data_IF_762767562509
#
_entry.id   IF_762767562509
#
_cell.length_a   1.000
_cell.length_b   1.000
_cell.length_c   1.000
_cell.angle_alpha   90.00
_cell.angle_beta   90.00
_cell.angle_gamma   90.00
#
_symmetry.space_group_name_H-M   'P 1'
#
loop_
_entity.id
_entity.type
_entity.pdbx_description
1 polymer ?
#
# COMPACT_ATOMS: atom_id res chain seq x y z
N UNK A 1 -12.87 -3.86 -0.20
CA UNK A 1 -11.83 -4.78 0.02
C UNK A 1 -10.94 -4.60 -1.20
N UNK A 2 -9.86 -3.63 -1.01
CA UNK A 2 -9.18 -3.16 -2.40
C UNK A 2 -7.79 -3.65 -2.08
N UNK A 3 -7.39 -4.50 -3.26
CA UNK A 3 -6.35 -5.09 -2.91
C UNK A 3 -5.22 -4.13 -3.69
N UNK A 4 -3.74 -4.24 -3.35
CA UNK A 4 -2.76 -3.27 -4.37
C UNK A 4 -1.57 -4.37 -4.06
N UNK A 5 -1.34 -4.83 -5.54
CA UNK A 5 0.31 -5.83 -5.58
C UNK A 5 1.17 -5.22 -6.77
N UNK A 6 2.17 -5.44 -6.39
CA UNK A 6 3.53 -4.93 -7.19
C UNK A 6 4.29 -5.95 -7.30
N UNK A 7 5.31 -5.88 -7.89
CA UNK A 7 6.76 -6.60 -7.90
C UNK A 7 7.59 -5.41 -6.46
N UNK A 8 8.85 -6.06 -5.85
CA UNK A 8 9.60 -5.50 -5.13
C UNK A 8 10.01 -4.37 -5.34
N UNK A 9 9.56 -3.31 -4.35
CA UNK A 9 10.55 -1.41 -4.94
C UNK A 9 9.27 -1.39 -5.65
N UNK A 10 8.40 -1.46 -5.85
CA UNK A 10 7.69 -0.53 -6.99
C UNK A 10 6.68 0.25 -6.45
N UNK A 11 7.12 0.65 -5.37
CA UNK A 11 6.24 2.09 -4.48
C UNK A 11 4.84 1.79 -3.70
N UNK A 12 4.83 0.39 -3.24
CA UNK A 12 3.32 -0.05 -2.69
C UNK A 12 3.26 0.90 -1.18
N UNK A 13 4.06 0.66 -0.77
CA UNK A 13 4.13 1.81 0.72
C UNK A 13 4.21 2.70 0.48
N UNK A 14 4.90 3.57 -0.48
CA UNK A 14 4.77 5.49 -0.98
C UNK A 14 3.44 5.64 -1.45
N UNK A 15 2.65 4.64 -2.15
CA UNK A 15 1.23 4.87 -2.51
C UNK A 15 0.29 5.02 -1.04
N UNK A 16 0.61 4.14 -0.52
CA UNK A 16 -0.26 4.18 0.95
C UNK A 16 0.04 5.26 1.33
N UNK A 17 0.96 5.80 1.44
CA UNK A 17 0.93 7.01 2.36
C UNK A 17 -0.10 8.05 1.56
N UNK A 18 0.61 8.28 0.24
CA UNK A 18 -0.44 9.26 -0.83
C UNK A 18 -1.66 8.96 0.34
N UNK A 19 -2.39 7.94 -0.11
CA UNK A 19 -3.62 7.54 -0.13
C UNK A 19 -4.09 8.28 1.68
N UNK A 20 -3.17 7.41 2.44
CA UNK A 20 -3.60 7.70 4.11
C UNK A 20 -4.02 9.34 4.41
N UNK A 21 -2.53 9.86 3.43
CA UNK A 21 -2.63 11.12 3.96
C UNK A 21 -3.95 12.42 2.94
N UNK A 22 -4.17 11.46 1.62
CA UNK A 22 -5.46 12.35 0.91
C UNK A 22 -6.03 12.09 1.78
N UNK A 23 -7.00 10.92 2.43
CA UNK A 23 -8.06 10.39 2.90
C UNK A 23 -8.21 11.39 4.41
N UNK A 24 -6.69 11.37 4.96
CA UNK A 24 -6.99 12.34 6.71
C UNK A 24 -7.21 13.77 5.85
N UNK A 25 -6.77 14.53 4.90
CA UNK A 25 -6.67 15.87 4.70
C UNK A 25 -8.55 16.06 3.79
N UNK A 26 -8.95 15.26 2.67
CA UNK A 26 -9.93 14.92 2.57
C UNK A 26 -11.82 14.58 2.92
N UNK A 27 -11.33 14.13 4.12
CA UNK A 27 -12.41 13.58 5.45
C UNK A 27 -11.90 13.62 6.42
N UNK A 28 -13.82 13.50 7.59
CA UNK A 28 -13.29 13.53 8.71
C UNK A 28 -12.92 12.16 9.25
N UNK A 29 -12.44 11.29 8.18
CA UNK A 29 -12.55 9.56 9.07
C UNK A 29 -11.48 9.83 9.39
N UNK A 30 -11.52 8.75 10.70
CA UNK A 30 -10.46 7.54 11.58
C UNK A 30 -9.59 7.09 10.47
N UNK A 31 -8.45 6.68 10.41
CA UNK A 31 -7.66 6.19 9.92
C UNK A 31 -6.62 4.67 10.83
N UNK A 32 -6.87 3.68 10.41
CA UNK A 32 -6.22 2.12 11.05
C UNK A 32 -5.16 2.14 10.23
N UNK A 33 -3.84 1.65 10.54
CA UNK A 33 -2.85 1.01 10.05
C UNK A 33 -2.10 -0.10 10.77
N UNK A 34 -2.04 -1.36 9.94
CA UNK A 34 -1.33 -2.52 9.95
C UNK A 34 0.29 -2.31 9.26
N UNK A 35 1.11 -1.28 9.78
CA UNK A 35 2.27 -1.51 9.27
C UNK A 35 3.03 -2.75 9.87
N UNK A 36 3.06 -3.95 9.36
CA UNK A 36 3.97 -5.59 9.85
C UNK A 36 5.30 -5.05 9.38
N UNK A 37 5.36 -4.43 8.41
CA UNK A 37 7.30 -4.75 8.19
C UNK A 37 8.08 -3.18 8.23
N UNK A 38 7.31 -2.51 8.98
CA UNK A 38 7.64 -1.46 9.64
C UNK A 38 7.91 -1.13 11.15
N UNK A 39 8.08 -0.36 11.83
CA UNK A 39 8.43 0.01 12.83
C UNK A 39 7.29 1.41 13.20
N UNK A 40 6.66 1.29 14.43
CA UNK A 40 6.01 2.65 14.29
C UNK A 40 6.40 4.25 13.99
N UNK A 41 7.69 4.25 14.54
CA UNK A 41 7.97 5.16 14.50
C UNK A 41 8.61 5.52 12.96
N UNK A 42 8.73 4.91 11.76
CA UNK A 42 8.83 5.05 10.90
C UNK A 42 7.53 5.05 9.76
N UNK A 43 6.69 4.87 10.49
CA UNK A 43 5.27 4.92 9.53
C UNK A 43 4.66 6.53 10.02
N UNK A 44 5.03 6.79 11.55
CA UNK A 44 4.63 8.19 12.05
C UNK A 44 5.57 8.90 10.86
N UNK A 45 6.78 8.68 10.54
CA UNK A 45 7.61 9.87 9.84
C UNK A 45 7.51 9.56 8.32
N UNK A 46 7.13 8.32 7.99
CA UNK A 46 6.28 8.41 6.75
C UNK A 46 5.46 9.10 6.46
N UNK A 47 4.14 9.12 7.35
CA UNK A 47 3.12 10.00 7.09
C UNK A 47 3.34 11.74 7.07
N UNK A 48 4.51 12.30 8.35
CA UNK A 48 4.75 13.41 8.35
C UNK A 48 5.66 14.02 6.66
N UNK A 49 6.09 12.83 6.53
CA UNK A 49 6.91 13.54 5.13
C UNK A 49 6.34 13.84 4.16
N UNK A 50 4.83 13.54 3.90
CA UNK A 50 3.99 13.79 2.95
C UNK A 50 3.47 15.70 2.99
N UNK A 51 3.26 15.30 4.61
CA UNK A 51 3.20 16.95 4.73
C UNK A 51 3.76 18.26 5.08
N UNK A 52 4.98 17.92 4.82
CA UNK A 52 6.16 18.56 5.40
C UNK A 52 7.12 18.68 3.12
N UNK A 53 6.31 17.86 2.84
CA UNK A 53 7.29 17.45 1.03
C UNK A 53 8.89 16.93 1.18
N UNK A 54 8.92 16.39 2.34
CA UNK A 54 10.02 16.09 2.57
C UNK A 54 10.59 14.57 3.13
N UNK A 55 11.26 14.20 2.90
CA UNK A 55 11.94 12.50 3.59
C UNK A 55 12.17 12.58 5.00
N UNK A 56 11.41 12.48 5.61
CA UNK A 56 11.62 12.77 7.43
C UNK A 56 11.93 11.43 7.67
N UNK A 57 11.76 10.33 7.21
CA UNK A 57 12.15 9.37 7.75
C UNK A 57 13.52 8.99 7.21
N UNK A 58 14.50 9.61 6.72
CA UNK A 58 15.67 10.13 6.62
C UNK A 58 16.30 11.05 7.68
N UNK A 59 17.43 10.49 8.58
CA UNK A 59 17.83 11.02 9.43
C UNK A 59 18.45 12.23 9.20
N UNK A 60 19.49 12.29 8.46
CA UNK A 60 20.08 13.55 7.92
C UNK A 60 18.91 14.51 7.27
N UNK A 61 18.20 14.40 6.60
CA UNK A 61 17.01 15.00 5.95
C UNK A 61 16.07 15.84 7.16
N UNK A 62 15.71 14.58 8.21
CA UNK A 62 14.91 15.44 9.52
C UNK A 62 15.75 16.23 10.11
N UNK A 63 17.12 16.23 10.17
CA UNK A 63 17.91 17.09 11.37
C UNK A 63 18.34 18.85 10.67
N UNK A 64 17.82 18.86 9.37
CA UNK A 64 17.70 19.90 8.58
C UNK A 64 16.50 21.13 9.39
N UNK A 65 15.50 20.46 9.67
CA UNK A 65 14.40 20.77 10.30
C UNK A 65 14.71 21.62 12.06
N UNK A 66 13.74 22.58 12.33
CA UNK A 66 13.53 22.61 13.68
C UNK A 66 12.65 21.72 13.92
N UNK A 67 12.42 21.85 15.64
CA UNK A 67 11.76 21.00 16.41
C UNK A 67 10.32 21.40 16.35
N UNK A 68 10.22 22.84 15.78
CA UNK A 68 8.73 23.35 15.92
C UNK A 68 7.99 23.35 14.74
N UNK A 69 8.71 23.24 13.49
CA UNK A 69 8.30 22.31 11.98
C UNK A 69 7.98 20.76 12.13
N UNK A 70 8.73 20.11 12.64
CA UNK A 70 8.27 18.89 13.11
C UNK A 70 7.12 18.95 13.76
N UNK A 71 7.09 19.50 15.37
CA UNK A 71 5.47 19.58 15.77
C UNK A 71 4.44 19.93 14.96
N UNK A 72 5.30 20.98 14.20
CA UNK A 72 3.67 21.20 13.27
C UNK A 72 3.49 20.85 12.25
N UNK A 73 4.16 19.88 11.57
CA UNK A 73 4.00 18.46 10.68
C UNK A 73 3.41 17.09 11.54
N UNK A 74 3.53 17.10 12.56
CA UNK A 74 3.48 16.12 13.71
C UNK A 74 1.17 16.58 13.97
N UNK A 75 1.03 17.63 14.14
CA UNK A 75 -0.12 18.43 14.38
C UNK A 75 -1.01 17.71 13.83
N UNK A 76 -0.62 18.17 12.42
CA UNK A 76 -1.68 18.34 11.40
C UNK A 76 -1.79 16.87 10.41
N UNK A 77 -0.86 15.72 11.16
CA UNK A 77 -0.78 14.18 10.27
C UNK A 77 -1.16 13.14 11.78
N UNK A 78 -0.19 13.19 12.26
CA UNK A 78 -0.62 11.81 13.20
C UNK A 78 -0.91 12.31 14.89
N UNK A 79 -0.97 13.42 14.78
CA UNK A 79 -1.41 14.12 15.92
C UNK A 79 -2.98 14.91 15.95
N UNK A 80 -3.46 14.61 15.08
CA UNK A 80 -4.96 15.01 14.79
C UNK A 80 -5.80 13.99 15.43
N UNK A 81 -5.65 13.07 15.96
CA UNK A 81 -6.57 12.25 17.07
C UNK A 81 -6.93 11.30 16.29
N UNK A 82 -6.76 11.12 14.68
CA UNK A 82 -7.48 10.63 13.53
C UNK A 82 -6.94 9.26 13.40
N UNK A 83 -5.16 9.26 13.43
CA UNK A 83 -4.56 8.45 13.09
C UNK A 83 -4.15 7.15 13.96
N UNK A 84 -4.33 5.95 14.04
CA UNK A 84 -4.37 4.95 14.64
C UNK A 84 -3.29 4.00 13.75
N UNK A 85 -2.05 3.64 14.43
CA UNK A 85 -0.86 2.95 13.96
C UNK A 85 -0.94 1.54 14.95
N UNK A 86 -0.85 0.27 14.42
CA UNK A 86 -0.84 -0.79 15.48
C UNK A 86 1.08 -1.12 15.14
N UNK A 87 1.52 -1.24 16.73
CA UNK A 87 2.84 -0.95 16.71
C UNK A 87 2.95 -2.93 17.02
N UNK A 88 3.50 -3.59 16.18
CA UNK A 88 4.26 -5.13 16.19
C UNK A 88 5.65 -5.28 15.97
N UNK A 89 5.69 -6.41 17.12
CA UNK A 89 6.88 -6.57 16.90
C UNK A 89 7.27 -8.27 17.09
N UNK A 90 7.20 -8.78 15.86
CA UNK A 90 7.55 -10.36 15.17
C UNK A 90 6.25 -11.06 14.30
N UNK A 91 5.91 -12.33 14.42
CA UNK A 91 4.87 -12.83 13.96
C UNK A 91 3.20 -12.66 14.63
N UNK A 92 2.80 -12.53 13.79
CA UNK A 92 0.60 -12.27 14.71
C UNK A 92 0.49 -13.16 13.86
N UNK A 93 -0.66 -13.88 14.47
CA UNK A 93 -1.39 -15.07 14.01
C UNK A 93 -2.99 -14.20 13.27
N UNK A 94 -3.30 -14.89 12.68
CA UNK A 94 -4.49 -14.48 11.85
C UNK A 94 -5.65 -14.47 12.68
N UNK A 95 -5.92 -14.40 13.57
CA UNK A 95 -6.82 -14.25 14.17
C UNK A 95 -6.68 -12.61 15.53
N UNK A 96 -5.28 -12.69 15.61
CA UNK A 96 -4.76 -11.55 16.44
C UNK A 96 -5.24 -10.17 15.35
N UNK A 97 -4.44 -10.42 14.43
CA UNK A 97 -4.82 -9.20 13.00
C UNK A 97 -6.37 -8.64 13.04
N UNK A 98 -7.47 -10.13 12.83
CA UNK A 98 -8.75 -9.51 12.46
C UNK A 98 -8.93 -9.12 14.07
N UNK A 99 -8.86 -9.41 15.23
CA UNK A 99 -9.08 -8.98 16.46
C UNK A 99 -8.50 -7.39 16.36
N UNK A 100 -7.44 -7.38 15.60
CA UNK A 100 -7.26 -5.86 15.69
C UNK A 100 -7.86 -4.77 14.78
N UNK A 101 -7.92 -5.89 13.51
CA UNK A 101 -8.85 -4.74 12.46
C UNK A 101 -10.60 -4.38 12.91
N UNK A 102 -10.88 -5.47 13.65
CA UNK A 102 -12.29 -5.21 14.04
C UNK A 102 -12.59 -4.33 15.42
N UNK A 103 -11.51 -4.37 16.41
CA UNK A 103 -11.09 -3.09 17.14
C UNK A 103 -10.92 -2.06 16.36
N UNK A 104 -9.85 -1.24 15.82
CA UNK A 104 -10.08 -0.27 14.85
C UNK A 104 -11.20 0.14 14.37
N UNK A 105 -12.20 -0.66 13.76
CA UNK A 105 -13.20 -0.49 12.65
C UNK A 105 -14.32 -0.22 13.88
N UNK A 106 -14.49 -0.82 14.77
CA UNK A 106 -15.65 -1.03 16.21
C UNK A 106 -15.52 0.04 17.65
N UNK A 107 -14.13 0.41 18.15
CA UNK A 107 -13.91 0.92 19.41
C UNK A 107 -12.99 2.22 18.79
N UNK A 108 -12.41 2.07 17.90
CA UNK A 108 -11.83 3.24 17.17
C UNK A 108 -12.42 4.43 16.20
N UNK A 109 -13.26 3.54 15.35
CA UNK A 109 -14.16 4.29 14.57
C UNK A 109 -13.77 4.46 13.31
N UNK A 110 -12.61 3.45 13.08
CA UNK A 110 -11.77 3.64 11.50
C UNK A 110 -12.40 3.47 10.61
N UNK A 111 -12.66 4.35 9.51
CA UNK A 111 -13.47 3.89 8.59
C UNK A 111 -13.00 3.11 7.42
N UNK A 112 -10.95 3.98 7.25
CA UNK A 112 -10.43 3.15 6.77
C UNK A 112 -9.17 2.29 7.43
N UNK A 113 -8.98 1.58 6.66
CA UNK A 113 -7.48 0.39 7.28
C UNK A 113 -6.69 0.38 6.30
N UNK A 114 -5.32 0.55 6.70
CA UNK A 114 -4.50 -0.35 5.42
C UNK A 114 -3.64 -1.61 6.48
N UNK A 115 -3.39 -2.09 5.43
CA UNK A 115 -2.84 -3.80 5.50
C UNK A 115 -1.74 -4.06 5.20
N UNK A 116 -0.17 -3.75 5.25
CA UNK A 116 0.98 -3.74 4.67
C UNK A 116 1.62 -4.83 5.51
N UNK A 117 1.84 -6.33 4.71
CA UNK A 117 1.39 -6.69 4.10
C UNK A 117 0.97 -8.19 3.88
N UNK A 118 0.09 -8.92 3.23
CA UNK A 118 -0.74 -10.51 3.30
C UNK A 118 0.35 -11.40 3.82
N UNK A 119 1.18 -11.21 3.05
CA UNK A 119 2.22 -12.55 3.38
C UNK A 119 3.31 -12.91 4.28
N UNK A 120 3.26 -11.87 5.48
CA UNK A 120 3.65 -12.17 6.52
C UNK A 120 2.80 -12.42 7.22
N UNK A 121 1.70 -12.29 7.77
CA UNK A 121 0.20 -13.33 7.90
C UNK A 121 0.25 -14.53 7.92
N UNK A 122 1.16 -14.87 7.04
CA UNK A 122 0.92 -16.47 6.33
C UNK A 122 2.32 -16.99 6.89
N UNK A 123 3.50 -16.46 6.92
CA UNK A 123 4.83 -16.97 7.35
C UNK A 123 4.87 -17.50 8.60
N UNK A 124 4.31 -17.16 9.41
CA UNK A 124 4.27 -16.89 10.94
C UNK A 124 3.60 -18.32 11.36
N UNK A 125 2.60 -19.42 10.55
CA UNK A 125 2.35 -20.31 11.06
C UNK A 125 2.74 -21.70 10.92
N UNK A 126 3.66 -22.29 11.61
CA UNK A 126 4.56 -23.34 12.24
C UNK A 126 3.83 -24.52 11.77
N UNK A 127 2.45 -24.57 10.65
CA UNK A 127 1.63 -26.17 10.71
C UNK A 127 2.25 -25.96 9.40
N UNK A 128 2.24 -27.28 8.70
CA UNK A 128 3.48 -28.02 7.50
C UNK A 128 1.70 -27.50 6.34
N UNK A 129 1.39 -26.25 6.53
CA UNK A 129 -0.43 -25.98 5.62
C UNK A 129 -0.05 -25.11 4.63
N UNK A 130 -0.33 -26.10 3.13
CA UNK A 130 -0.03 -25.11 1.81
C UNK A 130 -0.48 -23.78 2.75
N UNK A 131 0.22 -22.72 2.13
CA UNK A 131 0.37 -20.98 2.36
C UNK A 131 -0.73 -20.50 1.72
N UNK A 132 -1.23 -21.22 0.28
CA UNK A 132 -2.46 -21.43 -0.53
C UNK A 132 -4.36 -20.83 0.43
N UNK A 133 -3.82 -21.89 1.13
CA UNK A 133 -4.86 -22.33 1.96
C UNK A 133 -5.18 -21.39 3.29
N UNK A 134 -3.78 -21.02 3.78
CA UNK A 134 -3.76 -19.87 4.77
C UNK A 134 -4.35 -18.93 4.12
N UNK A 135 -4.05 -18.17 3.12
CA UNK A 135 -4.07 -17.30 1.98
C UNK A 135 -6.09 -17.45 2.05
N UNK A 136 -6.98 -18.02 1.66
CA UNK A 136 -7.96 -18.13 1.41
C UNK A 136 -8.80 -17.94 2.28
N UNK A 137 -8.08 -18.68 3.79
CA UNK A 137 -9.10 -18.60 5.15
C UNK A 137 -8.87 -16.92 5.65
N UNK A 138 -7.96 -16.71 5.22
CA UNK A 138 -7.86 -14.80 5.76
C UNK A 138 -8.63 -14.25 4.88
N UNK A 139 -8.51 -13.94 3.57
CA UNK A 139 -9.01 -13.71 2.80
C UNK A 139 -10.31 -13.78 3.11
N UNK A 140 -11.20 -14.99 3.57
CA UNK A 140 -12.65 -15.15 3.46
C UNK A 140 -12.42 -14.42 5.02
N UNK A 141 -12.29 -14.66 5.61
CA UNK A 141 -11.97 -13.69 7.46
C UNK A 141 -12.20 -12.10 6.92
N UNK A 142 -11.30 -12.06 6.14
CA UNK A 142 -11.21 -10.22 5.95
C UNK A 142 -12.36 -10.01 5.47
N UNK A 143 -13.05 -10.47 4.60
CA UNK A 143 -14.33 -10.24 3.12
C UNK A 143 -15.15 -10.07 4.67
N UNK A 144 -15.95 -11.02 5.58
CA UNK A 144 -16.89 -11.15 6.27
C UNK A 144 -16.60 -9.89 6.88
N UNK A 145 -15.40 -9.54 7.93
CA UNK A 145 -15.01 -8.47 8.48
C UNK A 145 -15.47 -7.06 8.16
N UNK A 146 -15.12 -7.10 6.59
CA UNK A 146 -15.36 -5.77 6.04
C UNK A 146 -16.89 -5.71 6.13
N UNK A 147 -17.46 -6.37 5.60
CA UNK A 147 -19.02 -6.64 5.12
C UNK A 147 -19.68 -6.61 6.81
N UNK A 148 -19.03 -6.91 7.43
CA UNK A 148 -19.66 -7.18 9.21
C UNK A 148 -19.30 -5.16 9.36
N UNK A 149 -18.46 -4.47 9.52
CA UNK A 149 -17.88 -3.22 9.62
C UNK A 149 -18.05 -2.44 8.82
N UNK A 150 -18.43 -2.19 7.80
CA UNK A 150 -18.95 -1.87 6.32
C UNK A 150 -17.31 -0.69 6.34
N UNK A 151 -15.84 -1.02 6.96
CA UNK A 151 -15.02 -0.26 6.45
C UNK A 151 -14.22 -0.70 5.44
N UNK A 152 -13.66 0.68 4.66
CA UNK A 152 -12.66 0.43 3.63
C UNK A 152 -11.42 -0.43 3.72
N UNK A 153 -11.10 -1.36 3.61
CA UNK A 153 -9.88 -2.15 3.60
C UNK A 153 -9.08 -1.91 2.42
N UNK A 154 -8.03 -1.25 2.95
CA UNK A 154 -6.62 -1.80 1.80
C UNK A 154 -5.87 -2.24 1.78
N UNK A 155 -5.29 -2.93 1.17
CA UNK A 155 -4.65 -4.70 1.50
C UNK A 155 -3.52 -4.44 0.44
N UNK A 156 -2.21 -4.80 0.72
CA UNK A 156 -1.33 -5.06 0.12
C UNK A 156 -0.69 -6.31 0.06
N UNK A 157 -0.43 -6.91 -1.31
CA UNK A 157 -0.05 -8.30 -1.26
C UNK A 157 0.92 -8.29 -2.25
N UNK A 158 1.91 -9.73 -2.24
CA UNK A 158 3.07 -9.22 -3.36
C UNK A 158 2.66 -10.14 -4.65
N UNK A 159 3.59 -10.04 -5.61
CA UNK A 159 3.62 -10.94 -6.78
C UNK A 159 4.18 -11.96 -6.69
N UNK A 160 3.66 -12.93 -7.59
CA UNK A 160 4.89 -14.40 -7.64
C UNK A 160 5.65 -13.98 -8.50
N UNK A 161 7.19 -14.21 -8.53
CA UNK A 161 7.94 -14.37 -9.50
C UNK A 161 7.54 -14.75 -10.63
N UNK A 162 8.08 -14.11 -12.02
CA UNK A 162 7.33 -14.45 -13.06
C UNK A 162 8.04 -15.30 -13.84
N UNK A 163 7.91 -16.38 -14.04
CA UNK A 163 8.60 -16.88 -15.20
C UNK A 163 8.75 -16.83 -16.73
N UNK A 164 9.95 -16.76 -16.90
CA UNK A 164 10.83 -16.54 -18.14
C UNK A 164 12.06 -15.37 -17.61
N UNK A 165 12.51 -14.96 -18.23
CA UNK A 165 13.84 -13.74 -18.13
C UNK A 165 13.78 -12.33 -17.84
N UNK A 166 12.56 -12.07 -18.03
CA UNK A 166 12.07 -10.44 -17.02
C UNK A 166 11.25 -10.81 -16.44
N UNK A 167 11.73 -9.74 -14.97
CA UNK A 167 10.90 -9.65 -13.83
C UNK A 167 9.97 -8.78 -13.75
N UNK A 168 9.29 -8.30 -12.74
CA UNK A 168 8.00 -7.29 -12.68
C UNK A 168 9.14 -5.84 -12.46
N UNK A 169 10.58 -5.99 -12.39
CA UNK A 169 11.15 -4.80 -11.85
C UNK A 169 11.94 -4.76 -13.58
N UNK A 170 11.38 -5.20 -14.38
CA UNK A 170 11.84 -4.80 -16.28
C UNK A 170 10.41 -4.65 -16.68
N UNK A 171 9.01 -3.58 -15.86
CA UNK A 171 8.10 -3.12 -16.85
C UNK A 171 7.36 -4.34 -17.01
N UNK A 172 7.64 -5.56 -16.87
CA UNK A 172 6.46 -6.53 -17.21
C UNK A 172 5.05 -6.19 -16.84
N UNK A 173 4.12 -6.19 -17.60
CA UNK A 173 2.75 -5.85 -17.01
C UNK A 173 2.11 -6.87 -16.29
N UNK A 174 1.61 -6.23 -15.53
CA UNK A 174 0.68 -7.60 -14.14
C UNK A 174 -0.47 -7.47 -14.38
N UNK A 175 -0.89 -8.94 -14.29
CA UNK A 175 -2.02 -9.89 -14.48
C UNK A 175 -2.61 -10.30 -13.28
N UNK A 176 -3.83 -10.40 -13.09
CA UNK A 176 -4.41 -11.30 -11.85
C UNK A 176 -4.02 -12.71 -11.62
N UNK A 177 -3.61 -13.46 -12.73
CA UNK A 177 -2.48 -14.48 -12.45
C UNK A 177 -1.24 -14.75 -11.66
N UNK A 178 -0.64 -13.15 -11.71
CA UNK A 178 0.27 -12.81 -10.95
C UNK A 178 0.56 -13.14 -9.56
N UNK A 179 -0.86 -12.50 -8.72
CA UNK A 179 -0.95 -12.46 -7.59
C UNK A 179 -0.42 -13.83 -6.59
N UNK A 180 0.45 -13.22 -5.85
CA UNK A 180 1.35 -14.36 -4.98
C UNK A 180 0.35 -15.02 -3.81
N UNK A 181 0.06 -16.24 -3.73
CA UNK A 181 -0.46 -17.23 -3.14
C UNK A 181 -1.54 -17.74 -3.74
N UNK A 182 -3.08 -17.42 -3.59
CA UNK A 182 -4.62 -17.61 -3.73
C UNK A 182 -5.15 -16.99 -4.87
N UNK A 183 -6.03 -17.19 -5.96
CA UNK A 183 -6.92 -16.70 -6.71
C UNK A 183 -8.27 -16.08 -5.14
N UNK A 184 -8.20 -16.10 -4.45
CA UNK A 184 -8.90 -15.87 -3.40
C UNK A 184 -8.68 -14.09 -3.36
N UNK A 185 -7.65 -13.63 -3.48
CA UNK A 185 -7.42 -12.66 -3.35
C UNK A 185 -8.03 -11.30 -4.50
N UNK A 186 -7.96 -12.24 -5.83
CA UNK A 186 -8.22 -11.83 -6.39
C UNK A 186 -10.11 -11.91 -6.84
N UNK A 187 -10.70 -13.05 -6.33
CA UNK A 187 -12.24 -13.26 -5.95
C UNK A 187 -12.66 -12.48 -5.21
N UNK A 188 -11.82 -12.32 -3.98
CA UNK A 188 -12.71 -11.54 -2.78
C UNK A 188 -12.59 -10.09 -2.59
N UNK A 189 -11.67 -9.69 -3.38
CA UNK A 189 -11.31 -8.51 -3.46
C UNK A 189 -12.66 -7.60 -4.23
N UNK A 190 -13.05 -5.70 -4.33
CA UNK A 190 -14.12 -5.48 -5.05
C UNK A 190 -13.04 -5.07 -5.85
N UNK A 191 -11.81 -4.52 -5.61
CA UNK A 191 -10.82 -3.81 -6.70
C UNK A 191 -9.58 -4.25 -6.55
N UNK A 192 -9.00 -4.24 -7.74
CA UNK A 192 -7.39 -4.68 -7.52
C UNK A 192 -6.49 -4.41 -8.14
N UNK A 193 -5.46 -3.14 -7.88
CA UNK A 193 -4.89 -2.50 -8.47
C UNK A 193 -2.76 -2.76 -8.63
N UNK A 194 -2.67 -2.61 -9.59
CA UNK A 194 -1.33 -2.86 -9.67
C UNK A 194 -0.19 -1.84 -10.05
N UNK A 195 0.73 -1.58 -9.39
CA UNK A 195 1.55 -0.90 -9.63
C UNK A 195 2.67 -1.49 -10.59
N UNK A 196 2.74 -0.48 -12.02
CA UNK A 196 4.29 -1.10 -12.95
C UNK A 196 5.20 -0.26 -12.57
N UNK A 197 6.40 -0.81 -12.73
CA UNK A 197 7.50 0.10 -13.12
C UNK A 197 8.69 -0.62 -13.90
N UNK A 198 9.00 0.08 -15.00
CA UNK A 198 10.74 -0.23 -15.40
C UNK A 198 11.79 0.55 -14.43
N UNK A 199 12.26 0.07 -13.57
CA UNK A 199 13.41 0.47 -12.69
C UNK A 199 14.71 0.15 -13.31
N UNK A 200 14.89 -0.52 -14.24
CA UNK A 200 15.91 -0.98 -15.14
C UNK A 200 16.02 -0.09 -16.67
N UNK A 201 14.78 0.70 -16.88
CA UNK A 201 14.95 1.85 -17.98
C UNK A 201 16.21 2.88 -17.87
N UNK A 202 16.66 2.85 -19.19
CA UNK A 202 17.99 4.05 -19.07
C UNK A 202 17.40 5.61 -19.26
N UNK A 203 16.15 5.76 -19.47
CA UNK A 203 15.85 7.18 -18.90
C UNK A 203 14.99 7.17 -17.86
N UNK A 204 15.73 8.11 -16.94
CA UNK A 204 15.15 8.10 -15.55
C UNK A 204 13.90 8.90 -15.23
N UNK A 205 12.91 8.97 -16.04
CA UNK A 205 11.80 9.67 -16.35
C UNK A 205 11.00 8.10 -15.93
N UNK A 206 11.22 7.62 -17.15
CA UNK A 206 10.73 5.76 -16.76
C UNK A 206 10.77 5.22 -15.58
N UNK A 207 11.88 5.09 -15.55
CA UNK A 207 12.38 4.32 -14.57
C UNK A 207 11.97 4.81 -13.15
N UNK A 208 11.51 6.38 -13.06
CA UNK A 208 10.86 6.59 -11.50
C UNK A 208 9.68 6.94 -12.06
N UNK A 209 8.69 6.68 -12.93
CA UNK A 209 6.99 6.97 -13.05
C UNK A 209 6.70 5.42 -13.14
N UNK A 210 5.91 5.00 -12.28
CA UNK A 210 4.75 4.06 -11.54
C UNK A 210 3.66 4.38 -12.39
N UNK A 211 2.86 3.16 -13.32
CA UNK A 211 2.07 2.85 -13.95
C UNK A 211 1.11 2.45 -12.93
N UNK A 212 -0.23 3.01 -12.93
CA UNK A 212 -1.29 2.54 -12.08
C UNK A 212 -2.22 1.94 -13.03
N UNK A 213 -2.35 0.59 -12.75
CA UNK A 213 -3.38 -0.37 -13.18
C UNK A 213 -4.66 -1.06 -12.80
N UNK A 214 -5.70 -0.68 -13.55
CA UNK A 214 -6.73 -1.54 -12.29
C UNK A 214 -7.02 -2.76 -13.14
N UNK A 215 -6.63 -3.62 -12.22
CA UNK A 215 -6.75 -5.11 -13.10
C UNK A 215 -8.30 -5.76 -12.66
N UNK A 216 -9.25 -5.40 -11.78
CA UNK A 216 -10.55 -5.70 -11.08
C UNK A 216 -10.92 -4.52 -11.23
N UNK A 217 -12.58 -4.45 -11.43
CA UNK A 217 -13.19 -3.48 -10.61
C UNK A 217 -14.60 -4.07 -10.74
N UNK A 218 -15.04 -4.22 -9.27
CA UNK A 218 -16.34 -5.18 -9.39
C UNK A 218 -17.31 -4.74 -9.53
N UNK A 219 -17.47 -3.03 -9.05
CA UNK A 219 -18.90 -2.22 -9.69
C UNK A 219 -18.77 -1.35 -11.27
N UNK A 220 -17.87 -1.42 -11.39
CA UNK A 220 -18.05 -0.68 -13.19
C UNK A 220 -17.38 -2.02 -14.23
N UNK A 221 -16.53 -2.62 -13.85
CA UNK A 221 -15.80 -3.59 -14.92
C UNK A 221 -15.10 -3.12 -15.36
N UNK A 222 -14.69 -1.80 -15.32
CA UNK A 222 -13.43 -0.88 -16.09
C UNK A 222 -12.20 -1.65 -15.83
N UNK A 223 -11.31 -1.94 -16.67
CA UNK A 223 -9.89 -1.98 -16.33
C UNK A 223 -9.01 -1.38 -16.82
N UNK A 224 -7.99 -1.64 -17.20
CA UNK A 224 -6.45 -0.73 -17.57
C UNK A 224 -6.28 0.25 -17.01
N UNK A 225 -5.14 1.33 -17.55
CA UNK A 225 -4.43 2.51 -17.20
C UNK A 225 -5.23 3.53 -16.49
N UNK A 226 -4.52 3.57 -14.64
CA UNK A 226 -5.58 5.07 -14.37
C UNK A 226 -4.81 5.95 -14.50
N UNK A 227 -3.75 6.32 -13.96
CA UNK A 227 -2.53 7.08 -14.44
C UNK A 227 -1.13 6.73 -14.02
N UNK A 228 -0.42 7.57 -14.07
CA UNK A 228 0.87 7.56 -14.15
C UNK A 228 0.97 8.42 -12.93
N UNK A 229 2.25 7.96 -12.20
CA UNK A 229 2.72 8.45 -10.90
C UNK A 229 4.40 8.76 -10.65
N UNK A 230 4.73 9.97 -11.00
CA UNK A 230 6.65 10.04 -10.96
C UNK A 230 6.93 9.97 -9.31
N UNK A 231 7.73 8.99 -9.45
CA UNK A 231 8.66 9.41 -7.67
C UNK A 231 9.22 10.43 -7.82
N UNK A 232 9.21 11.69 -7.37
CA UNK A 232 10.16 13.09 -6.72
C UNK A 232 10.91 12.53 -5.55
N UNK A 233 12.24 12.11 -6.29
CA UNK A 233 13.74 11.87 -5.01
C UNK A 233 13.65 12.26 -4.11
N UNK A 234 13.55 13.90 -4.11
CA UNK A 234 13.79 14.93 -3.16
C UNK A 234 12.73 14.85 -1.81
N UNK A 235 11.39 15.33 -2.43
CA UNK A 235 10.83 15.10 -1.40
C UNK A 235 9.92 13.46 -1.17
N UNK A 236 10.24 12.52 -1.81
CA UNK A 236 9.83 11.37 -1.50
C UNK A 236 8.18 10.84 -2.04
N UNK A 237 7.55 12.05 -2.81
CA UNK A 237 6.23 12.25 -2.81
C UNK A 237 6.17 11.50 -4.27
N UNK A 238 4.69 10.97 -4.66
CA UNK A 238 4.03 10.46 -5.95
C UNK A 238 3.68 11.48 -6.82
N UNK A 239 3.76 12.11 -7.58
CA UNK A 239 2.74 12.82 -8.07
C UNK A 239 2.19 12.38 -9.73
N UNK A 240 1.18 12.58 -9.74
CA UNK A 240 0.26 12.52 -11.13
C UNK A 240 1.27 13.23 -12.39
N UNK A 241 1.65 12.56 -12.99
CA UNK A 241 2.39 12.88 -14.68
C UNK A 241 1.27 11.94 -16.24
N UNK A 242 1.87 12.83 -16.64
CA UNK A 242 1.23 12.22 -18.55
C UNK A 242 2.19 11.27 -18.37
N UNK A 243 1.34 10.56 -19.20
CA UNK A 243 2.36 8.87 -19.84
C UNK A 243 4.15 9.39 -20.52
N UNK A 244 5.35 8.80 -19.42
CA UNK A 244 6.26 9.39 -20.26
C UNK A 244 6.65 8.59 -21.45
N UNK A 245 5.85 7.86 -22.10
CA UNK A 245 6.16 7.22 -23.00
C UNK A 245 5.51 7.70 -24.35
N UNK A 246 4.38 8.92 -24.09
CA UNK A 246 3.59 9.41 -25.09
C UNK A 246 4.02 10.32 -25.84
N UNK A 247 5.80 10.53 -25.46
CA UNK A 247 6.59 11.75 -26.43
C UNK A 247 7.22 11.34 -27.42
N UNK A 248 7.48 9.97 -27.98
CA UNK A 248 7.86 9.10 -28.95
C UNK A 248 7.70 8.46 -30.14
N UNK A 249 6.34 8.89 -30.06
CA UNK A 249 5.98 8.05 -31.66
C UNK A 249 5.20 9.18 -32.33
N UNK A 250 5.74 10.80 -32.03
CA UNK A 250 5.83 11.98 -33.39
C UNK A 250 6.46 12.09 -34.08
N UNK A 251 7.60 11.76 -34.63
CA UNK A 251 8.29 12.11 -35.56
C UNK A 251 8.27 10.80 -36.57
#
# INVERSE_FOLDING_TARGET
LITFTSGAGMGKSSIMRELMYHIMKSTKDNIGILALEENIKNTAFNIMSVEANARLYIKEIREKFSSEQLKDWEKKTIGTGRFFAFDHFGSIGNDEILSKVRYMAKSLDCKWIFLDHLSILVSGQEDNGDERKSIDILMTKLRSLVEETGIGLLLVSHLRRPTGDRGHEDGKEVSLSHLRGSASIAHLSDGVVALERNQQAEDENIANTTTIRILKNRYTGETGIACHLHYNKDTGRMIQVDDPAAGEDDF
#
